data_IF_597158646756
#
_entry.id   IF_597158646756
#
_cell.length_a   1.000
_cell.length_b   1.000
_cell.length_c   1.000
_cell.angle_alpha   90.00
_cell.angle_beta   90.00
_cell.angle_gamma   90.00
#
_symmetry.space_group_name_H-M   'P 1'
#
loop_
_entity.id
_entity.type
_entity.pdbx_description
1 polymer ?
#
# COMPACT_ATOMS: atom_id res chain seq x y z
N UNK A 1 -17.53 2.39 -22.23
CA UNK A 1 -17.17 3.67 -21.61
C UNK A 1 -16.15 2.75 -20.73
N UNK A 2 -14.74 3.87 -20.48
CA UNK A 2 -13.85 3.34 -19.34
C UNK A 2 -14.39 3.65 -17.99
N UNK A 3 -13.99 3.35 -17.27
CA UNK A 3 -14.57 3.43 -16.04
C UNK A 3 -13.57 4.76 -15.24
N UNK A 4 -14.43 5.60 -14.92
CA UNK A 4 -14.19 7.09 -14.25
C UNK A 4 -12.74 6.85 -13.58
N UNK A 5 -11.69 8.02 -13.87
CA UNK A 5 -10.50 7.41 -12.95
C UNK A 5 -10.65 8.06 -11.64
N UNK A 6 -9.64 7.57 -10.69
CA UNK A 6 -9.99 7.64 -9.60
C UNK A 6 -9.13 8.57 -9.34
N UNK A 7 -9.40 9.23 -8.63
CA UNK A 7 -8.64 10.82 -8.46
C UNK A 7 -8.12 11.19 -6.70
N UNK A 8 -6.92 11.17 -7.04
CA UNK A 8 -5.72 11.22 -5.58
C UNK A 8 -4.98 12.33 -5.53
N UNK A 9 -5.80 13.16 -4.29
CA UNK A 9 -4.79 14.56 -4.47
C UNK A 9 -3.83 14.26 -2.99
N UNK A 10 -2.50 14.83 -3.19
CA UNK A 10 -1.19 14.47 -2.28
C UNK A 10 -1.00 16.09 -1.64
N UNK A 11 -0.66 16.60 -0.42
CA UNK A 11 -0.63 17.43 -0.19
C UNK A 11 0.42 17.29 0.95
N UNK A 12 1.66 18.29 0.20
CA UNK A 12 3.26 18.36 0.70
C UNK A 12 4.08 18.98 0.17
N UNK A 13 5.10 19.34 1.30
CA UNK A 13 6.36 20.17 0.62
C UNK A 13 7.28 19.97 0.08
N UNK A 14 7.37 18.45 -0.52
CA UNK A 14 8.15 18.01 -2.08
C UNK A 14 6.88 16.96 -2.60
N UNK A 15 6.35 18.23 -3.60
CA UNK A 15 5.30 17.38 -4.63
C UNK A 15 6.33 16.48 -5.89
N UNK A 16 7.31 16.77 -6.19
CA UNK A 16 7.91 16.28 -6.94
C UNK A 16 8.40 15.08 -6.60
N UNK A 17 8.57 14.88 -5.55
CA UNK A 17 9.24 13.42 -5.00
C UNK A 17 8.01 12.48 -5.50
N UNK A 18 7.05 12.77 -5.06
CA UNK A 18 5.71 11.52 -5.15
C UNK A 18 5.55 11.47 -6.56
N UNK A 19 5.55 13.13 -7.47
CA UNK A 19 4.77 12.69 -8.81
C UNK A 19 6.09 12.19 -10.02
N UNK A 20 7.83 12.51 -9.51
CA UNK A 20 8.30 11.65 -10.46
C UNK A 20 8.21 10.15 -9.96
N UNK A 21 8.14 9.68 -8.70
CA UNK A 21 7.78 8.19 -8.26
C UNK A 21 6.64 7.67 -8.85
N UNK A 22 5.29 8.08 -8.90
CA UNK A 22 4.44 8.21 -9.88
C UNK A 22 4.42 8.31 -11.16
N UNK A 23 5.61 8.88 -11.70
CA UNK A 23 5.21 9.09 -13.55
C UNK A 23 6.01 7.90 -13.92
N UNK A 24 6.73 6.73 -13.33
CA UNK A 24 7.77 5.58 -13.82
C UNK A 24 6.67 4.31 -13.81
N UNK A 25 6.89 3.44 -14.45
CA UNK A 25 6.57 2.02 -14.75
C UNK A 25 4.61 1.69 -14.35
N UNK A 26 4.10 1.21 -13.99
CA UNK A 26 2.97 0.63 -14.01
C UNK A 26 1.69 2.34 -13.76
N UNK A 27 2.63 3.05 -12.33
CA UNK A 27 1.83 4.18 -12.09
C UNK A 27 2.01 5.15 -13.47
N UNK A 28 3.02 5.55 -14.03
CA UNK A 28 2.82 6.38 -15.29
C UNK A 28 2.04 5.82 -16.10
N UNK A 29 2.12 4.77 -16.53
CA UNK A 29 0.73 3.99 -17.19
C UNK A 29 -0.53 4.56 -17.00
N UNK A 30 -0.92 4.01 -15.65
CA UNK A 30 -2.05 4.01 -15.22
C UNK A 30 -2.69 5.83 -15.49
N UNK A 31 -1.91 6.63 -15.10
CA UNK A 31 -2.04 8.50 -14.99
C UNK A 31 -2.26 8.12 -16.64
N UNK A 32 -0.77 8.04 -17.55
CA UNK A 32 -1.08 8.33 -19.20
C UNK A 32 -2.49 7.66 -19.73
N UNK A 33 -3.02 6.47 -19.23
CA UNK A 33 -4.34 5.64 -19.57
C UNK A 33 -5.50 6.68 -19.06
N UNK A 34 -5.37 7.36 -18.19
CA UNK A 34 -6.09 8.22 -17.74
C UNK A 34 -7.11 7.57 -16.60
N UNK A 35 -6.71 6.16 -16.23
CA UNK A 35 -7.17 5.45 -14.90
C UNK A 35 -7.02 5.76 -13.39
N UNK A 36 -5.88 6.92 -13.12
CA UNK A 36 -5.68 7.55 -11.98
C UNK A 36 -5.33 9.07 -12.22
N UNK A 37 -5.75 9.99 -11.95
CA UNK A 37 -5.77 11.44 -11.78
C UNK A 37 -5.06 11.92 -10.34
N UNK A 38 -3.91 11.78 -10.61
CA UNK A 38 -2.74 12.38 -9.19
C UNK A 38 -1.97 13.53 -9.07
N UNK A 39 -2.73 14.18 -8.44
CA UNK A 39 -2.20 15.68 -8.35
C UNK A 39 -1.43 15.87 -7.05
N UNK A 40 -0.71 16.33 -7.21
CA UNK A 40 0.68 16.91 -5.93
C UNK A 40 0.59 18.45 -5.76
N UNK A 41 0.32 18.80 -4.43
CA UNK A 41 -0.01 20.31 -4.01
C UNK A 41 0.76 20.82 -3.11
N UNK A 42 1.62 21.50 -3.50
CA UNK A 42 2.58 22.32 -2.82
C UNK A 42 2.09 22.90 -1.75
N UNK A 43 2.04 22.86 -0.63
CA UNK A 43 2.00 23.09 0.75
C UNK A 43 2.59 24.62 0.42
N UNK A 44 3.76 25.16 0.67
CA UNK A 44 4.51 26.05 0.24
C UNK A 44 3.52 27.52 -0.51
N UNK A 45 2.83 26.98 -1.51
CA UNK A 45 2.39 27.71 -2.87
C UNK A 45 0.93 28.64 -2.14
N UNK A 46 0.36 28.13 -1.11
CA UNK A 46 -0.68 28.41 0.04
C UNK A 46 -0.16 28.91 1.13
N UNK A 47 1.46 29.43 1.49
CA UNK A 47 1.88 30.44 2.33
C UNK A 47 1.73 32.01 1.91
N UNK A 48 1.51 32.72 2.77
CA UNK A 48 0.82 34.16 2.67
C UNK A 48 1.93 35.25 2.42
N UNK A 49 3.33 34.19 3.52
CA UNK A 49 4.22 35.09 3.79
C UNK A 49 5.28 34.71 2.62
N UNK A 50 6.05 36.10 2.62
CA UNK A 50 7.28 36.36 1.72
C UNK A 50 8.24 35.03 1.33
N UNK A 51 8.25 34.45 2.38
CA UNK A 51 9.26 33.07 2.51
C UNK A 51 8.63 32.16 2.04
N UNK A 52 7.36 31.84 2.21
CA UNK A 52 6.65 30.65 2.00
C UNK A 52 6.90 29.69 2.52
N UNK A 53 7.21 30.32 4.34
CA UNK A 53 7.25 29.58 5.37
C UNK A 53 6.16 28.47 5.51
N UNK A 54 5.93 27.28 5.64
CA UNK A 54 5.32 26.25 6.16
C UNK A 54 4.99 25.58 7.63
N UNK A 55 6.45 26.07 8.27
CA UNK A 55 6.94 25.19 9.45
C UNK A 55 7.33 26.53 10.75
N UNK A 56 6.86 26.22 11.63
CA UNK A 56 7.16 27.05 12.79
C UNK A 56 7.52 26.10 14.02
N UNK A 57 8.34 26.73 14.83
CA UNK A 57 8.82 26.38 16.14
C UNK A 57 7.44 25.87 17.27
N UNK A 58 7.41 24.97 17.86
CA UNK A 58 6.35 24.11 18.77
C UNK A 58 6.53 25.22 19.94
N UNK A 59 4.73 25.21 20.28
CA UNK A 59 4.69 25.59 21.53
C UNK A 59 5.26 24.99 22.61
N UNK A 60 5.38 25.56 23.69
CA UNK A 60 5.77 24.65 25.15
C UNK A 60 7.78 24.73 24.71
N UNK A 61 7.93 25.13 23.41
CA UNK A 61 9.29 24.76 23.59
C UNK A 61 10.08 23.15 22.77
N UNK A 62 10.96 22.79 22.56
CA UNK A 62 11.48 21.48 21.99
C UNK A 62 12.09 21.59 21.03
N UNK A 63 12.97 20.39 20.59
CA UNK A 63 13.60 20.10 19.33
C UNK A 63 12.44 20.23 18.24
N UNK A 64 13.46 20.69 16.39
CA UNK A 64 12.35 20.51 15.78
C UNK A 64 11.61 21.50 15.57
N UNK A 65 10.57 21.38 13.97
CA UNK A 65 9.36 22.55 13.70
C UNK A 65 8.45 21.73 13.38
N UNK A 66 7.29 22.25 13.28
CA UNK A 66 6.02 22.09 12.97
C UNK A 66 5.25 22.47 12.08
N UNK A 67 4.37 21.27 11.14
CA UNK A 67 3.86 22.17 9.89
C UNK A 67 2.94 23.34 10.49
N UNK A 68 2.86 24.67 9.96
CA UNK A 68 1.46 25.16 9.92
C UNK A 68 0.88 25.06 10.31
N UNK A 69 -0.85 25.28 10.66
CA UNK A 69 -2.04 25.14 9.96
C UNK A 69 -2.65 25.74 8.93
N UNK A 70 -1.78 27.25 8.96
CA UNK A 70 -2.60 28.01 7.65
C UNK A 70 -2.49 27.62 6.28
N UNK A 71 -1.29 27.15 5.82
CA UNK A 71 -1.20 26.50 4.48
C UNK A 71 -1.58 25.41 4.39
N UNK A 72 -2.07 24.64 5.35
CA UNK A 72 -2.81 23.38 4.87
C UNK A 72 -4.49 23.57 4.78
N UNK A 73 -4.58 24.52 5.49
CA UNK A 73 -5.97 24.72 5.33
C UNK A 73 -6.53 25.62 4.42
N UNK A 74 -5.38 26.28 3.78
CA UNK A 74 -5.54 27.18 2.64
C UNK A 74 -5.50 26.42 1.28
N UNK A 75 -4.60 25.28 1.17
CA UNK A 75 -4.40 24.70 0.11
C UNK A 75 -5.87 23.33 0.21
N UNK A 76 -6.12 22.88 1.27
CA UNK A 76 -7.52 22.05 1.17
C UNK A 76 -8.31 23.05 0.83
N UNK A 77 -8.75 24.22 1.56
CA UNK A 77 -9.70 25.18 1.25
C UNK A 77 -9.96 25.28 -0.48
N UNK A 78 -8.66 25.87 -0.77
CA UNK A 78 -8.22 26.04 -2.68
C UNK A 78 -8.67 25.07 -3.41
N UNK A 79 -8.58 23.71 -2.73
CA UNK A 79 -8.04 22.32 -4.09
C UNK A 79 -9.67 21.77 -3.46
N UNK A 80 -10.26 21.88 -3.22
CA UNK A 80 -11.21 21.10 -2.63
C UNK A 80 -10.95 19.72 -2.88
N UNK A 81 -10.30 18.95 -2.06
CA UNK A 81 -9.64 17.46 -2.87
C UNK A 81 -10.68 16.31 -3.00
N UNK A 82 -10.56 15.46 -2.76
CA UNK A 82 -11.68 14.30 -2.81
C UNK A 82 -11.58 13.67 -1.24
N UNK A 83 -12.74 13.05 -0.50
CA UNK A 83 -12.48 12.45 0.84
C UNK A 83 -12.40 10.86 0.71
N UNK A 84 -11.76 10.32 1.94
CA UNK A 84 -11.35 10.90 2.90
C UNK A 84 -10.03 11.68 2.66
N UNK A 85 -9.61 12.88 3.40
CA UNK A 85 -8.50 13.56 3.68
C UNK A 85 -7.70 12.58 4.67
N UNK A 86 -6.44 12.07 4.72
CA UNK A 86 -5.74 11.32 5.43
C UNK A 86 -4.58 11.66 5.80
N UNK A 87 -4.48 11.81 6.86
CA UNK A 87 -2.79 12.20 7.13
C UNK A 87 -1.73 11.22 7.61
N UNK A 88 -0.80 10.85 6.77
CA UNK A 88 0.16 10.19 7.19
C UNK A 88 0.77 10.07 8.62
N UNK A 89 0.91 9.12 9.81
CA UNK A 89 1.21 9.25 10.95
C UNK A 89 1.26 8.04 11.74
N UNK A 90 2.20 8.40 12.52
CA UNK A 90 2.80 6.86 12.88
C UNK A 90 1.29 6.18 13.86
N UNK A 91 0.36 7.13 14.08
CA UNK A 91 -1.07 7.01 15.12
C UNK A 91 -1.65 6.43 14.49
N UNK A 92 -2.25 6.21 12.86
CA UNK A 92 -2.91 6.17 12.24
C UNK A 92 -3.28 4.82 12.16
N UNK A 93 -4.16 4.17 11.76
CA UNK A 93 -4.56 2.85 11.30
C UNK A 93 -3.71 2.26 10.40
N UNK A 94 -3.12 1.06 10.74
CA UNK A 94 -2.57 0.26 10.10
C UNK A 94 -2.43 0.04 8.58
N UNK A 95 -2.11 0.29 7.25
CA UNK A 95 -2.44 0.20 6.25
C UNK A 95 -1.95 -1.11 5.52
N UNK A 96 -2.98 -1.70 5.17
CA UNK A 96 -3.69 -3.47 4.58
C UNK A 96 -3.87 -3.17 3.27
N UNK A 97 -3.99 -4.52 2.98
CA UNK A 97 -5.06 -4.41 1.58
C UNK A 97 -6.54 -4.38 1.68
N UNK A 98 -6.97 -4.60 2.61
CA UNK A 98 -8.10 -4.13 3.07
C UNK A 98 -8.23 -2.46 2.74
N UNK A 99 -8.02 -2.01 3.63
CA UNK A 99 -8.04 -0.48 3.33
C UNK A 99 -7.52 0.25 2.12
N UNK A 100 -6.59 -0.54 1.05
CA UNK A 100 -6.47 -0.36 0.35
C UNK A 100 -7.31 -0.42 -0.69
N UNK A 101 -8.52 -1.67 -0.70
CA UNK A 101 -9.76 -2.27 -0.91
C UNK A 101 -10.74 -1.13 -1.02
N UNK A 102 -10.49 -0.45 0.37
CA UNK A 102 -11.58 0.65 1.04
C UNK A 102 -11.57 2.11 0.25
N UNK A 103 -10.24 2.58 0.16
CA UNK A 103 -9.85 3.66 -0.74
C UNK A 103 -10.05 3.59 -2.02
N UNK A 104 -9.86 2.51 -2.40
CA UNK A 104 -10.49 2.08 -3.93
C UNK A 104 -11.89 2.21 -4.09
N UNK A 105 -12.61 1.92 -3.16
CA UNK A 105 -13.92 1.74 -3.23
C UNK A 105 -14.52 3.47 -3.33
N UNK A 106 -13.65 3.88 -2.29
CA UNK A 106 -14.30 5.61 -2.35
C UNK A 106 -15.03 6.46 -3.88
N UNK A 107 -13.97 5.94 -4.87
CA UNK A 107 -13.68 6.48 -5.91
C UNK A 107 -12.70 7.96 -6.03
N UNK A 108 -12.03 8.04 -5.14
CA UNK A 108 -11.06 9.13 -4.68
C UNK A 108 -10.69 9.58 -3.44
N UNK A 109 -9.70 9.72 -2.67
CA UNK A 109 -9.29 9.96 -1.46
C UNK A 109 -7.89 11.23 -1.60
N UNK A 110 -7.70 11.53 -0.66
CA UNK A 110 -6.58 12.72 -0.01
C UNK A 110 -5.72 12.17 0.74
N UNK A 111 -4.17 12.45 0.23
CA UNK A 111 -3.37 12.33 1.51
C UNK A 111 -2.63 13.49 1.82
N UNK A 112 -2.52 13.92 3.36
CA UNK A 112 -1.49 14.72 3.93
C UNK A 112 -0.35 14.20 4.38
N UNK A 113 0.91 14.84 3.62
CA UNK A 113 2.25 13.96 4.30
C UNK A 113 2.87 15.39 5.23
N UNK A 114 3.06 14.64 6.53
CA UNK A 114 3.70 15.02 7.67
C UNK A 114 5.18 15.41 7.35
N UNK A 115 6.25 16.54 7.77
CA UNK A 115 7.73 16.76 7.95
C UNK A 115 7.62 16.98 9.21
N UNK A 116 8.89 17.16 9.35
CA UNK A 116 9.33 17.61 11.32
C UNK A 116 8.67 17.29 12.05
N UNK A 117 8.34 17.53 13.01
CA UNK A 117 8.25 16.68 14.59
C UNK A 117 6.26 16.57 13.99
N UNK A 118 5.83 17.13 12.42
CA UNK A 118 4.51 16.60 12.12
C UNK A 118 3.85 17.89 11.73
N UNK A 119 2.51 18.00 11.86
CA UNK A 119 1.41 18.70 11.89
C UNK A 119 0.95 19.46 12.73
N UNK A 120 0.59 20.91 12.72
CA UNK A 120 -0.29 21.46 14.21
C UNK A 120 -1.88 20.91 14.16
N UNK A 121 -1.51 20.25 15.60
CA UNK A 121 -2.71 19.66 16.39
C UNK A 121 -4.59 19.81 15.96
N UNK A 122 -4.44 21.10 15.62
CA UNK A 122 -5.37 21.99 14.78
C UNK A 122 -6.05 21.26 13.19
N UNK A 123 -5.25 20.52 12.92
CA UNK A 123 -5.26 20.09 11.45
C UNK A 123 -5.67 18.69 11.74
N UNK A 124 -5.49 17.90 12.74
CA UNK A 124 -5.86 16.69 13.59
C UNK A 124 -7.12 16.81 13.67
N UNK A 125 -7.23 17.31 14.34
CA UNK A 125 -8.68 18.13 14.78
C UNK A 125 -9.77 18.62 14.28
N UNK A 126 -9.83 19.54 13.13
CA UNK A 126 -10.93 19.99 12.59
C UNK A 126 -10.38 19.84 10.90
N UNK A 127 -9.53 19.50 10.45
CA UNK A 127 -9.60 19.25 8.93
C UNK A 127 -9.47 17.66 8.25
N UNK A 128 -8.85 16.62 8.85
CA UNK A 128 -8.36 15.70 8.18
C UNK A 128 -9.78 14.67 8.78
N UNK A 129 -10.13 13.41 7.75
CA UNK A 129 -10.95 12.26 8.37
C UNK A 129 -10.58 11.46 8.42
N UNK A 130 -9.46 11.20 8.98
CA UNK A 130 -8.31 10.31 9.69
C UNK A 130 -7.10 10.14 9.70
N UNK A 131 -6.02 8.81 9.85
CA UNK A 131 -4.65 8.81 9.71
C UNK A 131 -4.72 7.53 9.63
N UNK A 132 -3.60 7.53 8.76
CA UNK A 132 -3.44 5.71 8.02
C UNK A 132 -1.33 6.04 8.84
N UNK A 133 -0.65 4.87 9.37
CA UNK A 133 0.50 4.21 9.16
C UNK A 133 0.86 3.38 8.42
N UNK A 134 1.90 3.51 7.78
CA UNK A 134 2.63 2.56 7.07
C UNK A 134 2.99 0.80 8.11
N UNK A 135 3.22 0.70 9.47
CA UNK A 135 3.90 0.07 10.01
C UNK A 135 4.35 0.94 11.04
N UNK A 136 5.06 0.43 11.98
CA UNK A 136 5.97 0.78 13.52
C UNK A 136 7.24 1.15 13.05
N UNK A 137 7.71 1.87 12.04
CA UNK A 137 8.93 2.79 11.53
C UNK A 137 8.45 4.84 11.54
N UNK A 138 9.71 5.02 11.85
CA UNK A 138 10.05 6.26 11.29
C UNK A 138 10.18 6.80 10.41
N UNK A 139 10.08 7.68 9.51
CA UNK A 139 10.07 8.25 8.12
C UNK A 139 10.47 9.67 8.40
N UNK A 140 10.94 10.71 7.43
CA UNK A 140 11.55 11.75 7.48
C UNK A 140 10.49 12.50 7.14
N UNK A 141 9.35 11.92 6.83
CA UNK A 141 8.32 12.86 6.05
C UNK A 141 7.01 11.95 5.26
N UNK A 142 6.02 11.73 5.03
CA UNK A 142 4.59 10.97 4.77
C UNK A 142 5.01 10.48 3.39
N UNK A 143 5.85 11.65 2.62
CA UNK A 143 5.52 11.35 0.86
C UNK A 143 6.24 9.74 0.59
N UNK A 144 7.01 9.00 0.87
CA UNK A 144 7.05 7.55 0.93
C UNK A 144 6.11 6.47 1.11
N UNK A 145 5.28 7.03 2.69
CA UNK A 145 4.67 6.13 2.57
C UNK A 145 3.17 6.41 1.61
N UNK A 146 3.12 7.71 1.27
CA UNK A 146 2.17 8.41 0.18
C UNK A 146 2.47 7.48 -1.13
N UNK A 147 3.46 7.59 -1.55
CA UNK A 147 4.13 6.37 -2.40
C UNK A 147 3.25 5.16 -2.54
N UNK A 148 3.81 4.39 -1.82
CA UNK A 148 3.36 3.43 -1.04
C UNK A 148 1.71 2.88 -1.08
N UNK A 149 0.96 3.65 -1.04
CA UNK A 149 -0.40 3.86 -0.89
C UNK A 149 -0.76 3.75 -2.32
N UNK A 150 -0.38 5.05 -2.64
CA UNK A 150 -0.81 5.25 -4.45
C UNK A 150 -0.59 3.82 -5.18
N UNK A 151 1.03 3.25 -5.44
CA UNK A 151 0.83 2.09 -5.33
C UNK A 151 -0.07 0.75 -5.55
N UNK A 152 -0.19 1.03 -4.15
CA UNK A 152 -1.04 0.31 -3.14
C UNK A 152 -2.64 -0.16 -3.89
N UNK A 153 -2.94 0.98 -4.08
CA UNK A 153 -4.28 1.23 -4.25
C UNK A 153 -4.73 1.47 -6.00
N UNK A 154 -3.81 1.64 -6.71
CA UNK A 154 -3.38 1.79 -8.11
C UNK A 154 -3.55 0.41 -8.73
N UNK A 155 -2.67 -0.67 -8.00
CA UNK A 155 -2.90 -1.79 -8.69
C UNK A 155 -3.90 -2.80 -8.75
N UNK A 156 -5.45 -2.25 -7.57
CA UNK A 156 -6.43 -2.07 -7.41
C UNK A 156 -7.62 -1.98 -8.54
N UNK A 157 -7.54 -1.16 -9.37
CA UNK A 157 -7.80 -0.22 -10.47
C UNK A 157 -8.06 -0.95 -11.59
N UNK A 158 -9.36 -1.11 -12.03
CA UNK A 158 -9.87 -2.29 -12.83
C UNK A 158 -8.79 -1.85 -14.22
N UNK A 159 -8.30 -2.72 -14.83
CA UNK A 159 -7.56 -2.40 -16.24
C UNK A 159 -6.32 -1.76 -16.28
N UNK A 160 -5.24 -1.15 -15.18
CA UNK A 160 -4.03 -1.34 -15.06
C UNK A 160 -2.95 -2.16 -13.65
N UNK A 161 -3.90 -3.58 -13.99
CA UNK A 161 -3.07 -4.55 -14.20
C UNK A 161 -3.11 -5.68 -15.26
N UNK A 162 -2.23 -5.75 -16.16
CA UNK A 162 -2.44 -6.70 -17.53
C UNK A 162 -3.06 -8.24 -16.97
N UNK A 163 -2.78 -8.43 -15.62
CA UNK A 163 -3.64 -9.83 -15.79
C UNK A 163 -4.77 -9.50 -14.74
N UNK A 164 -6.12 -9.13 -14.99
CA UNK A 164 -7.10 -9.30 -14.31
C UNK A 164 -7.24 -10.18 -13.42
N UNK A 165 -6.94 -10.92 -13.42
CA UNK A 165 -7.00 -12.12 -12.15
C UNK A 165 -6.10 -12.03 -11.11
N UNK A 166 -4.79 -11.01 -11.70
CA UNK A 166 -3.52 -11.45 -10.46
C UNK A 166 -3.88 -10.68 -9.09
N UNK A 167 -4.72 -9.79 -9.01
CA UNK A 167 -5.43 -9.12 -7.86
C UNK A 167 -6.39 -10.04 -6.97
N UNK A 168 -6.58 -11.28 -7.61
CA UNK A 168 -7.73 -12.26 -6.88
C UNK A 168 -6.74 -13.37 -5.69
N UNK A 169 -5.58 -13.63 -6.57
CA UNK A 169 -4.65 -14.65 -6.38
C UNK A 169 -3.64 -14.22 -5.82
N UNK A 170 -2.98 -13.05 -5.32
CA UNK A 170 -1.89 -12.41 -4.49
C UNK A 170 -1.85 -12.87 -3.21
N UNK A 171 -1.14 -12.46 -2.43
CA UNK A 171 -0.95 -12.23 -1.21
C UNK A 171 -1.96 -11.64 -0.74
N UNK A 172 -2.73 -11.65 0.49
CA UNK A 172 -3.25 -11.12 1.11
C UNK A 172 -4.73 -11.07 0.70
N UNK A 173 -5.40 -11.77 -0.87
CA UNK A 173 -6.28 -11.43 -1.37
C UNK A 173 -7.37 -12.86 -0.87
N UNK A 174 -8.45 -12.88 -1.28
CA UNK A 174 -9.37 -14.05 -0.92
C UNK A 174 -9.80 -14.14 0.23
N UNK A 175 -8.44 -15.55 0.46
CA UNK A 175 -8.64 -16.63 1.79
C UNK A 175 -7.46 -15.19 2.78
N UNK A 176 -7.19 -14.45 2.27
CA UNK A 176 -6.32 -13.79 3.32
C UNK A 176 -4.67 -14.33 3.40
N UNK A 177 -4.11 -15.24 2.71
CA UNK A 177 -2.89 -15.90 2.61
C UNK A 177 -1.99 -15.11 1.94
N UNK A 178 -0.79 -16.14 2.34
CA UNK A 178 0.05 -15.79 1.20
C UNK A 178 -0.13 -16.62 -0.03
N UNK A 179 0.75 -16.33 -0.78
CA UNK A 179 0.64 -16.66 -2.53
C UNK A 179 1.78 -17.83 -2.09
N UNK A 180 1.38 -18.86 -3.16
CA UNK A 180 2.88 -20.02 -3.48
C UNK A 180 3.44 -19.44 -3.91
N UNK A 181 4.62 -20.54 -3.77
CA UNK A 181 6.37 -20.00 -4.62
C UNK A 181 6.19 -20.91 -5.92
N UNK A 182 6.96 -19.30 -6.52
CA UNK A 182 6.59 -18.96 -8.30
C UNK A 182 7.80 -19.54 -8.72
N UNK A 183 7.41 -20.17 -9.96
CA UNK A 183 9.04 -20.95 -10.74
C UNK A 183 8.85 -20.76 -12.02
N UNK A 184 9.93 -20.24 -12.43
CA UNK A 184 10.23 -19.52 -14.02
C UNK A 184 11.02 -21.00 -14.85
N UNK A 185 11.61 -20.48 -16.23
CA UNK A 185 12.38 -21.41 -16.78
C UNK A 185 13.87 -20.91 -16.60
N UNK A 186 14.80 -21.62 -16.07
CA UNK A 186 15.12 -23.12 -16.49
C UNK A 186 14.66 -23.95 -16.01
N UNK A 187 14.09 -25.31 -16.29
CA UNK A 187 12.95 -26.39 -15.23
C UNK A 187 14.45 -26.70 -14.31
N UNK A 188 15.58 -26.88 -14.57
CA UNK A 188 16.58 -27.05 -13.15
C UNK A 188 17.70 -26.03 -13.54
N UNK A 189 18.35 -25.43 -12.41
CA UNK A 189 19.50 -24.68 -11.93
C UNK A 189 19.75 -24.74 -11.17
N UNK A 190 21.41 -25.33 -11.08
CA UNK A 190 22.63 -25.44 -10.05
C UNK A 190 22.34 -27.20 -9.47
N UNK A 191 21.54 -27.82 -9.99
CA UNK A 191 21.33 -29.20 -9.35
C UNK A 191 19.59 -28.34 -9.19
N UNK A 192 19.39 -27.74 -8.95
CA UNK A 192 17.74 -26.94 -8.28
C UNK A 192 16.40 -27.46 -9.00
N UNK A 193 15.87 -28.56 -9.31
CA UNK A 193 14.55 -28.30 -10.26
C UNK A 193 13.36 -27.91 -10.06
N UNK A 194 12.63 -27.34 -10.60
CA UNK A 194 11.20 -27.25 -10.64
C UNK A 194 10.63 -28.43 -9.85
N UNK A 195 9.27 -28.55 -9.08
CA UNK A 195 8.79 -29.32 -8.69
C UNK A 195 8.01 -29.68 -9.89
N UNK A 196 8.26 -31.47 -9.98
CA UNK A 196 7.62 -32.49 -10.99
C UNK A 196 5.90 -31.71 -11.32
N UNK A 197 5.13 -32.13 -10.17
CA UNK A 197 3.78 -31.59 -10.42
C UNK A 197 3.80 -30.06 -11.30
N UNK A 198 4.16 -29.34 -11.48
CA UNK A 198 4.11 -27.96 -11.82
C UNK A 198 4.60 -28.39 -13.52
N UNK A 199 5.04 -29.51 -13.72
CA UNK A 199 5.89 -30.03 -15.42
C UNK A 199 4.76 -30.75 -15.83
N UNK A 200 3.90 -31.29 -15.46
CA UNK A 200 2.96 -32.62 -16.03
C UNK A 200 1.78 -32.03 -16.21
N UNK A 201 1.21 -31.13 -16.40
CA UNK A 201 0.27 -30.23 -16.88
C UNK A 201 -1.28 -30.62 -16.29
N UNK A 202 -1.14 -31.27 -15.45
CA UNK A 202 -2.38 -31.94 -14.97
C UNK A 202 -2.63 -30.97 -13.87
N UNK A 203 -3.50 -30.36 -14.41
CA UNK A 203 -4.15 -28.45 -13.80
C UNK A 203 -4.95 -28.77 -12.49
N UNK A 204 -4.97 -29.72 -11.79
CA UNK A 204 -6.17 -30.01 -10.65
C UNK A 204 -4.92 -30.20 -9.70
N UNK A 205 -4.18 -31.33 -9.97
CA UNK A 205 -3.09 -31.57 -9.39
C UNK A 205 -1.98 -30.49 -9.09
N UNK A 206 -1.82 -29.34 -9.78
CA UNK A 206 -1.12 -28.29 -9.85
C UNK A 206 -1.88 -26.97 -8.99
N UNK A 207 -3.09 -27.05 -8.83
CA UNK A 207 -3.59 -26.10 -8.13
C UNK A 207 -3.63 -26.86 -6.77
N UNK A 208 -3.89 -27.84 -6.56
CA UNK A 208 -4.29 -28.72 -4.97
C UNK A 208 -2.38 -28.19 -4.70
N UNK A 209 -1.17 -28.68 -5.39
CA UNK A 209 -0.24 -28.30 -5.41
C UNK A 209 0.04 -26.77 -4.45
N UNK A 210 -0.35 -26.17 -5.76
CA UNK A 210 -0.64 -24.32 -5.02
C UNK A 210 -1.16 -24.19 -3.77
N UNK A 211 -2.04 -24.57 -3.39
CA UNK A 211 -3.04 -24.04 -2.18
C UNK A 211 -2.44 -24.95 -1.32
N UNK A 212 -1.99 -26.16 -0.80
CA UNK A 212 -0.95 -26.18 0.17
C UNK A 212 0.52 -25.70 0.30
N UNK A 213 1.23 -25.51 -0.86
CA UNK A 213 2.19 -24.56 -1.03
C UNK A 213 2.21 -22.87 -0.12
N UNK A 214 0.63 -22.40 -0.83
CA UNK A 214 0.52 -21.06 0.18
C UNK A 214 0.04 -21.44 1.36
N UNK A 215 -0.71 -22.17 1.94
CA UNK A 215 -1.43 -22.40 3.43
C UNK A 215 0.52 -23.26 4.31
N UNK A 216 1.22 -23.98 3.61
CA UNK A 216 1.84 -24.13 4.24
C UNK A 216 2.94 -22.47 4.62
N UNK A 217 3.16 -22.28 3.43
CA UNK A 217 4.38 -20.99 3.40
C UNK A 217 3.33 -20.26 4.66
N UNK A 218 2.13 -19.80 4.74
CA UNK A 218 1.39 -18.43 5.58
C UNK A 218 1.55 -19.38 7.11
N UNK A 219 1.43 -20.78 7.04
CA UNK A 219 1.47 -21.31 8.44
C UNK A 219 2.81 -21.15 8.88
N UNK A 220 3.84 -20.83 8.36
CA UNK A 220 5.26 -20.95 8.72
C UNK A 220 6.17 -19.73 9.44
N UNK A 221 5.66 -18.63 7.83
CA UNK A 221 6.17 -17.01 7.71
C UNK A 221 4.98 -15.90 8.36
N UNK A 222 4.08 -16.55 8.47
CA UNK A 222 2.85 -15.76 9.00
C UNK A 222 1.98 -16.08 9.59
N UNK A 223 2.11 -17.38 10.72
CA UNK A 223 0.57 -17.79 11.59
C UNK A 223 -0.40 -16.73 12.03
N UNK A 224 -0.19 -15.47 12.09
CA UNK A 224 -0.64 -14.29 12.40
C UNK A 224 -2.18 -14.37 11.36
N UNK A 225 -2.03 -14.55 10.10
CA UNK A 225 -2.66 -14.26 9.22
C UNK A 225 -4.06 -15.53 9.41
N UNK A 226 -3.47 -16.81 9.78
CA UNK A 226 -3.99 -18.15 9.78
C UNK A 226 -5.09 -17.53 10.97
N UNK A 227 -4.34 -17.26 12.41
CA UNK A 227 -5.27 -16.84 12.77
C UNK A 227 -6.32 -15.84 12.90
N UNK A 228 -6.05 -14.58 12.27
CA UNK A 228 -6.86 -13.39 11.46
C UNK A 228 -7.85 -13.86 11.10
N UNK A 229 -7.94 -14.74 10.33
CA UNK A 229 -8.91 -15.51 9.14
C UNK A 229 -9.87 -16.68 9.74
N UNK A 230 -9.71 -17.24 11.51
CA UNK A 230 -10.25 -18.04 11.92
C UNK A 230 -9.61 -19.37 11.71
N UNK A 231 -8.71 -19.81 11.58
CA UNK A 231 -8.02 -20.72 11.96
C UNK A 231 -7.69 -21.67 10.88
N UNK A 232 -7.08 -22.95 10.33
CA UNK A 232 -7.23 -23.93 9.41
C UNK A 232 -8.66 -24.84 9.57
N UNK A 233 -9.14 -25.05 8.47
CA UNK A 233 -10.44 -25.94 8.44
C UNK A 233 -9.35 -27.23 8.62
N UNK A 234 -10.52 -28.13 8.79
CA UNK A 234 -10.38 -30.06 8.39
C UNK A 234 -9.95 -30.39 7.04
N UNK A 235 -10.15 -29.33 5.91
CA UNK A 235 -10.20 -29.82 4.41
C UNK A 235 -8.24 -29.22 4.46
N UNK A 236 -7.94 -27.91 4.83
CA UNK A 236 -7.01 -27.53 4.67
C UNK A 236 -5.51 -28.41 5.59
N UNK A 237 -5.91 -28.77 7.06
CA UNK A 237 -5.56 -29.68 7.80
C UNK A 237 -5.32 -30.94 6.81
N UNK A 238 -5.75 -31.49 6.53
CA UNK A 238 -5.67 -32.58 5.92
C UNK A 238 -4.77 -32.45 4.44
N UNK A 239 -4.86 -31.15 3.57
CA UNK A 239 -3.82 -30.85 2.37
C UNK A 239 -2.88 -30.57 2.59
N UNK A 240 -1.92 -30.26 4.04
CA UNK A 240 -0.87 -29.92 4.54
C UNK A 240 -0.65 -30.83 4.87
N UNK A 241 -1.06 -32.14 5.71
CA UNK A 241 -0.57 -33.85 5.52
C UNK A 241 -0.23 -34.09 4.43
N UNK A 242 -1.19 -33.98 3.08
CA UNK A 242 -1.05 -35.21 2.19
C UNK A 242 -0.17 -34.60 1.03
N UNK A 243 0.14 -32.79 1.27
CA UNK A 243 1.02 -32.28 0.33
C UNK A 243 2.32 -31.83 1.02
N UNK A 244 3.68 -32.30 0.77
CA UNK A 244 4.66 -31.41 1.49
C UNK A 244 5.24 -30.59 1.43
N UNK A 245 5.50 -29.20 2.37
CA UNK A 245 6.07 -28.44 2.13
C UNK A 245 7.14 -28.17 0.91
N UNK A 246 7.52 -27.73 0.14
CA UNK A 246 8.88 -27.36 -0.04
C UNK A 246 9.57 -26.19 0.44
N UNK A 247 10.68 -26.33 0.84
CA UNK A 247 11.52 -25.36 1.97
C UNK A 247 11.57 -23.95 1.77
N UNK A 248 11.40 -23.20 2.77
CA UNK A 248 11.16 -22.04 2.97
C UNK A 248 12.13 -21.08 4.05
N UNK A 249 13.22 -20.15 3.29
CA UNK A 249 14.14 -19.99 4.60
C UNK A 249 12.90 -19.16 5.33
N UNK A 250 13.94 -19.01 6.98
CA UNK A 250 13.44 -18.33 7.95
C UNK A 250 12.84 -16.81 7.73
N UNK A 251 11.80 -16.47 8.05
CA UNK A 251 11.30 -14.55 7.92
C UNK A 251 12.61 -14.10 7.92
N UNK A 252 13.43 -13.68 9.08
CA UNK A 252 14.36 -12.98 9.59
C UNK A 252 15.31 -13.48 10.27
N UNK A 253 16.66 -13.49 9.67
CA UNK A 253 17.88 -14.40 10.25
C UNK A 253 17.85 -13.17 11.79
N UNK A 254 17.49 -14.67 12.79
CA UNK A 254 17.82 -13.61 14.08
C UNK A 254 19.16 -13.24 14.86
#
# INVERSE_FOLDING_TARGET
MSAPAIRIDVFTIFPKLVDDFCSESLLGRARTENRVDLRCHDLRAYSTDIHHSVDDTPFGGGAGMVLRPEPIFAAVEAVQPNRPLLLLSPGGAQFDQRIAKLLLATGGFSLLCGRYEGVDHRVREHLIDGEISIGDVVLAGGEVAACLIIEAVTRLVPGVMGNSTSPLTESFAGSGILEEPQYTRPGEFRGWAVPEVLRNGDHAKIERWRQAQALHRTVTARPDLIVKRGLLTAAEERLLEDVPAVPYPSSFPN
#
